data_IF_724668644826
#
_entry.id   IF_724668644826
#
_cell.length_a   1.000
_cell.length_b   1.000
_cell.length_c   1.000
_cell.angle_alpha   90.00
_cell.angle_beta   90.00
_cell.angle_gamma   90.00
#
_symmetry.space_group_name_H-M   'P 1'
#
loop_
_entity.id
_entity.type
_entity.pdbx_description
1 polymer ?
#
# COMPACT_ATOMS: atom_id res chain seq x y z
N UNK A 1 -13.06 28.88 25.73
CA UNK A 1 -12.39 27.76 26.66
C UNK A 1 -12.69 26.43 26.22
N UNK A 2 -13.88 26.39 25.88
CA UNK A 2 -14.40 25.03 25.30
C UNK A 2 -13.88 24.59 23.78
N UNK A 3 -13.74 25.45 23.19
CA UNK A 3 -12.95 26.06 21.59
C UNK A 3 -11.45 25.73 21.93
N UNK A 4 -11.06 25.48 22.65
CA UNK A 4 -9.16 25.15 22.74
C UNK A 4 -9.28 23.69 23.14
N UNK A 5 -10.12 23.40 23.80
CA UNK A 5 -9.75 21.93 24.27
C UNK A 5 -9.91 20.98 23.13
N UNK A 6 -11.18 21.28 22.32
CA UNK A 6 -11.32 20.55 21.13
C UNK A 6 -10.30 20.85 19.88
N UNK A 7 -9.77 22.04 19.76
CA UNK A 7 -8.26 22.46 18.98
C UNK A 7 -7.56 21.45 19.28
N UNK A 8 -6.91 20.97 20.41
CA UNK A 8 -5.65 20.28 21.30
C UNK A 8 -5.61 18.51 21.04
N UNK A 9 -7.49 18.38 21.31
CA UNK A 9 -7.82 16.92 21.11
C UNK A 9 -7.45 16.96 19.79
N UNK A 10 -7.97 17.49 19.10
CA UNK A 10 -8.22 16.98 16.94
C UNK A 10 -6.27 17.26 16.45
N UNK A 11 -5.69 17.90 17.10
CA UNK A 11 -4.30 18.13 17.32
C UNK A 11 -3.15 16.97 17.35
N UNK A 12 -3.81 16.76 19.07
CA UNK A 12 -3.35 15.59 19.24
C UNK A 12 -3.59 14.15 18.75
N UNK A 13 -4.24 14.18 17.79
CA UNK A 13 -4.75 12.59 17.17
C UNK A 13 -4.33 12.63 15.56
N UNK A 14 -4.18 13.82 14.90
CA UNK A 14 -3.46 14.08 13.83
C UNK A 14 -2.37 13.73 14.05
N UNK A 15 -1.29 14.71 15.00
CA UNK A 15 -0.02 14.47 15.10
C UNK A 15 0.19 12.66 15.44
N UNK A 16 -0.47 12.41 16.10
CA UNK A 16 -0.30 10.73 16.27
C UNK A 16 -0.31 10.14 15.19
N UNK A 17 -1.68 10.16 14.30
CA UNK A 17 -1.31 9.37 12.68
C UNK A 17 0.19 10.36 11.66
N UNK A 18 0.60 11.40 11.95
CA UNK A 18 1.79 12.14 11.62
C UNK A 18 2.71 11.34 11.88
N UNK A 19 2.98 10.81 13.10
CA UNK A 19 4.07 10.47 13.68
C UNK A 19 4.02 9.20 13.37
N UNK A 20 2.92 8.22 12.99
CA UNK A 20 3.37 6.65 12.69
C UNK A 20 3.45 6.36 11.24
N UNK A 21 2.80 7.74 10.51
CA UNK A 21 3.44 7.43 8.54
C UNK A 21 4.60 8.32 8.60
N UNK A 22 5.11 9.16 9.09
CA UNK A 22 6.19 10.00 9.00
C UNK A 22 7.72 9.90 9.84
N UNK A 23 7.50 9.13 10.82
CA UNK A 23 8.27 8.73 11.96
C UNK A 23 9.18 9.80 12.42
N UNK A 24 8.70 11.23 12.36
CA UNK A 24 9.40 12.33 12.57
C UNK A 24 8.78 12.84 13.89
N UNK A 25 9.68 13.88 14.75
CA UNK A 25 8.70 14.65 15.88
C UNK A 25 8.13 16.17 15.00
N UNK A 26 7.52 15.62 14.27
CA UNK A 26 6.39 16.62 13.18
C UNK A 26 4.84 16.89 13.75
N UNK A 27 4.74 18.35 13.79
CA UNK A 27 3.17 19.07 14.80
C UNK A 27 2.84 19.13 13.03
N UNK A 28 1.14 19.36 13.97
CA UNK A 28 0.02 19.44 13.13
C UNK A 28 0.02 20.95 14.01
N UNK A 29 -0.66 22.21 12.81
CA UNK A 29 -1.07 23.53 13.22
C UNK A 29 -2.13 23.74 12.59
N UNK A 30 -3.78 23.85 13.61
CA UNK A 30 -4.69 24.12 13.13
C UNK A 30 -4.76 25.82 12.88
N UNK A 31 -5.32 26.78 11.90
CA UNK A 31 -5.29 28.13 11.78
C UNK A 31 -6.94 28.36 10.80
N UNK A 32 -7.15 28.76 11.88
CA UNK A 32 -8.70 29.49 11.17
C UNK A 32 -8.52 30.95 10.26
N UNK A 33 -9.19 31.40 9.22
CA UNK A 33 -8.27 32.35 8.32
C UNK A 33 -9.46 33.34 8.29
N UNK A 34 -11.13 33.37 8.30
CA UNK A 34 -11.89 34.40 8.30
C UNK A 34 -12.76 34.13 9.23
N UNK A 35 -13.21 34.87 10.31
CA UNK A 35 -14.73 34.47 11.37
C UNK A 35 -16.01 33.88 10.76
N UNK A 36 -16.04 34.04 9.92
CA UNK A 36 -17.80 33.90 9.04
C UNK A 36 -17.92 32.47 9.31
N UNK A 37 -18.72 31.54 9.64
CA UNK A 37 -18.75 30.07 10.22
C UNK A 37 -18.92 29.26 9.02
N UNK A 38 -18.85 29.65 7.53
CA UNK A 38 -18.89 29.02 6.03
C UNK A 38 -17.32 29.12 5.98
N UNK A 39 -16.92 30.39 6.36
CA UNK A 39 -15.28 30.85 5.60
C UNK A 39 -14.63 29.90 6.55
N UNK A 40 -14.77 29.85 7.97
CA UNK A 40 -13.74 29.23 8.87
C UNK A 40 -14.29 27.85 8.45
N UNK A 41 -14.93 26.73 7.93
CA UNK A 41 -15.23 25.73 7.54
C UNK A 41 -14.38 25.60 6.19
N UNK A 42 -14.64 26.51 5.43
CA UNK A 42 -13.66 26.54 4.09
C UNK A 42 -12.51 26.49 4.16
N UNK A 43 -12.00 27.51 5.00
CA UNK A 43 -10.65 28.26 5.42
C UNK A 43 -9.63 27.36 6.66
N UNK A 44 -10.28 26.11 6.73
CA UNK A 44 -9.51 25.49 7.87
C UNK A 44 -8.35 24.53 7.33
N UNK A 45 -7.23 25.32 7.28
CA UNK A 45 -6.08 24.32 6.61
C UNK A 45 -5.19 23.80 7.86
N UNK A 46 -4.87 22.42 7.48
CA UNK A 46 -3.96 21.79 8.61
C UNK A 46 -2.65 22.02 7.74
N UNK A 47 -1.30 21.96 8.67
CA UNK A 47 -0.42 22.61 8.28
C UNK A 47 0.99 21.70 9.08
N UNK A 48 1.62 21.61 8.32
CA UNK A 48 2.87 20.75 9.69
C UNK A 48 3.33 21.61 10.01
N UNK A 49 3.30 22.08 10.92
CA UNK A 49 4.76 23.12 12.04
C UNK A 49 6.25 22.92 11.50
N UNK A 50 6.77 23.93 11.07
CA UNK A 50 8.18 24.07 10.88
C UNK A 50 8.80 23.48 9.25
N UNK A 51 7.28 23.39 8.55
CA UNK A 51 7.89 23.22 6.75
C UNK A 51 6.88 23.78 5.99
N UNK A 52 7.56 24.89 5.25
CA UNK A 52 7.11 25.86 4.44
C UNK A 52 6.85 24.98 2.70
N UNK A 53 7.21 24.16 2.71
CA UNK A 53 6.88 23.67 1.13
C UNK A 53 6.87 21.98 1.30
N UNK A 54 5.80 21.58 1.58
CA UNK A 54 5.98 20.07 1.68
C UNK A 54 5.92 19.53 0.72
N UNK A 55 6.21 18.50 0.09
CA UNK A 55 6.55 17.76 -1.08
C UNK A 55 5.05 16.82 -0.89
N UNK A 56 4.57 16.16 -2.16
CA UNK A 56 3.53 15.93 -2.44
C UNK A 56 2.97 14.16 -1.54
N UNK A 57 4.50 13.47 -1.19
CA UNK A 57 4.04 12.53 -0.35
C UNK A 57 3.78 12.55 1.11
N UNK A 58 4.31 13.92 1.88
CA UNK A 58 4.14 14.71 3.03
C UNK A 58 2.43 15.12 2.80
N UNK A 59 1.93 15.51 1.86
CA UNK A 59 0.76 16.00 1.95
C UNK A 59 -0.61 14.75 1.54
N UNK A 60 0.06 13.92 1.01
CA UNK A 60 -1.00 12.41 0.58
C UNK A 60 -0.87 11.78 2.31
N UNK A 61 -0.05 11.80 3.15
CA UNK A 61 0.04 11.14 4.51
C UNK A 61 -0.78 12.34 5.61
N UNK A 62 -0.36 13.42 5.39
CA UNK A 62 -1.18 14.16 6.36
C UNK A 62 -2.77 14.30 5.88
N UNK A 63 -3.41 14.04 4.46
CA UNK A 63 -4.78 13.65 3.91
C UNK A 63 -5.13 12.44 4.65
N UNK A 64 -4.30 11.79 4.69
CA UNK A 64 -4.89 10.56 5.08
C UNK A 64 -4.95 10.29 6.41
N UNK A 65 -4.06 10.98 7.04
CA UNK A 65 -4.51 11.10 8.43
C UNK A 65 -5.64 12.32 8.97
N UNK A 66 -6.01 12.75 8.24
CA UNK A 66 -7.30 13.65 8.82
C UNK A 66 -8.25 12.42 8.33
N UNK A 67 -8.11 11.91 7.40
CA UNK A 67 -9.66 11.03 6.91
C UNK A 67 -9.52 9.89 8.17
N UNK A 68 -8.79 9.40 8.47
CA UNK A 68 -8.92 7.89 9.66
C UNK A 68 -8.91 9.41 10.94
N UNK A 69 -8.78 10.39 11.18
CA UNK A 69 -9.32 10.58 12.38
C UNK A 69 -11.19 10.73 12.67
N UNK A 70 -11.56 11.08 10.83
CA UNK A 70 -13.26 11.12 10.66
C UNK A 70 -13.61 9.72 10.73
N UNK A 71 -12.67 8.46 10.66
CA UNK A 71 -13.49 7.18 10.69
C UNK A 71 -13.33 6.96 11.72
N UNK A 72 -12.40 7.42 12.61
CA UNK A 72 -12.12 7.11 14.52
C UNK A 72 -13.63 7.87 15.53
N UNK A 73 -14.22 8.49 14.82
CA UNK A 73 -15.62 8.69 15.50
C UNK A 73 -16.25 7.25 15.97
N UNK A 74 -16.77 7.79 17.22
CA UNK A 74 -17.43 6.85 18.23
C UNK A 74 -19.07 6.63 16.78
N UNK A 75 -18.93 5.40 16.06
CA UNK A 75 -20.25 5.01 15.09
C UNK A 75 -20.54 3.40 15.08
N UNK A 76 -21.77 3.35 15.62
CA UNK A 76 -22.09 1.97 15.69
C UNK A 76 -21.99 0.55 14.14
N UNK A 77 -21.79 1.52 13.51
CA UNK A 77 -22.04 1.05 11.93
C UNK A 77 -20.62 0.60 11.81
N UNK A 78 -20.92 0.08 10.35
CA UNK A 78 -19.15 -0.51 9.62
C UNK A 78 -18.44 0.46 8.98
N UNK A 79 -17.39 1.06 9.36
CA UNK A 79 -16.26 1.80 9.12
C UNK A 79 -15.50 1.64 7.89
N UNK A 80 -15.61 1.35 6.56
CA UNK A 80 -15.05 1.20 5.48
C UNK A 80 -14.71 2.25 5.19
N UNK A 81 -12.86 2.33 4.76
CA UNK A 81 -12.29 2.99 4.03
C UNK A 81 -11.97 2.73 2.28
N UNK A 82 -11.77 3.32 1.28
CA UNK A 82 -11.47 2.63 -0.09
C UNK A 82 -10.10 3.67 -0.18
N UNK A 83 -8.95 3.27 -0.48
CA UNK A 83 -7.90 4.06 -0.75
C UNK A 83 -6.99 3.62 -2.69
N UNK A 84 -7.30 4.42 -3.26
CA UNK A 84 -6.96 3.80 -4.56
C UNK A 84 -5.17 4.52 -4.39
N UNK A 85 -4.29 4.07 -5.33
CA UNK A 85 -3.21 3.86 -5.21
C UNK A 85 -2.51 4.52 -4.04
N UNK A 86 -2.54 3.74 -3.39
CA UNK A 86 -2.21 3.82 -2.31
C UNK A 86 -0.77 4.60 -1.84
N UNK A 87 0.59 3.67 -2.86
CA UNK A 87 2.03 4.35 -3.09
C UNK A 87 1.71 5.63 -3.92
N UNK A 88 1.17 6.43 -4.05
CA UNK A 88 0.41 7.79 -5.16
C UNK A 88 1.84 8.78 -4.00
N UNK A 89 2.98 8.83 -4.92
CA UNK A 89 3.98 9.92 -4.26
C UNK A 89 4.60 9.49 -2.82
N UNK A 90 4.72 7.90 -2.61
CA UNK A 90 4.86 7.80 -1.30
C UNK A 90 6.57 6.86 -1.73
N UNK A 91 7.70 7.15 -0.98
CA UNK A 91 8.66 6.29 -1.25
C UNK A 91 8.60 4.92 -0.87
N UNK A 92 8.85 3.83 -1.49
CA UNK A 92 8.51 2.47 -0.59
C UNK A 92 8.58 1.90 0.62
N UNK A 93 9.66 2.75 1.37
CA UNK A 93 9.89 2.50 3.10
C UNK A 93 8.50 3.17 3.42
N UNK A 94 7.99 4.30 3.17
CA UNK A 94 7.02 5.12 3.97
C UNK A 94 5.31 4.13 3.34
N UNK A 95 5.07 3.84 2.16
CA UNK A 95 4.17 2.83 2.25
C UNK A 95 3.93 1.60 3.39
N UNK A 96 5.23 1.42 3.39
CA UNK A 96 5.07 0.32 4.44
C UNK A 96 4.52 0.80 5.63
N UNK A 97 5.08 1.92 6.09
CA UNK A 97 4.64 2.94 7.45
C UNK A 97 3.17 2.92 7.21
N UNK A 98 2.59 3.25 6.28
CA UNK A 98 1.66 3.75 6.58
C UNK A 98 0.65 2.68 6.19
N UNK A 99 0.94 1.19 5.29
CA UNK A 99 0.15 0.24 5.31
C UNK A 99 0.05 -0.33 7.01
N UNK A 100 1.07 -0.59 7.85
CA UNK A 100 1.56 -0.99 9.20
C UNK A 100 0.26 0.18 10.23
N UNK A 101 0.13 1.33 9.65
CA UNK A 101 -0.54 2.54 10.86
C UNK A 101 -1.64 2.07 10.54
N UNK A 102 -2.38 1.91 9.01
CA UNK A 102 -4.12 1.61 8.42
C UNK A 102 -3.99 -0.05 9.37
N UNK A 103 -3.41 -0.83 9.34
CA UNK A 103 -3.25 -2.11 9.56
C UNK A 103 -4.27 -2.14 11.54
N UNK A 104 -3.51 -1.15 12.35
CA UNK A 104 -3.70 -1.00 13.70
C UNK A 104 -5.22 -0.68 13.95
N UNK A 105 -5.56 0.22 12.86
CA UNK A 105 -7.20 0.86 12.81
C UNK A 105 -8.68 -0.40 13.09
N UNK A 106 -9.16 0.04 13.77
CA UNK A 106 -10.39 -0.95 13.67
C UNK A 106 -11.46 -0.20 12.68
N UNK A 107 -10.98 -0.20 10.97
CA UNK A 107 -11.82 0.12 10.11
C UNK A 107 -11.56 -0.99 9.25
N UNK A 108 -12.36 -1.13 8.24
CA UNK A 108 -12.12 -2.05 6.72
C UNK A 108 -11.59 -1.18 5.71
N UNK A 109 -10.88 -1.10 5.31
CA UNK A 109 -9.65 -0.98 4.41
C UNK A 109 -10.07 -1.99 3.30
N UNK A 110 -10.23 -1.11 1.92
CA UNK A 110 -10.47 -1.85 0.24
C UNK A 110 -8.89 -0.96 -0.31
N UNK A 111 -7.98 -1.10 -1.05
CA UNK A 111 -7.27 -0.94 -1.51
C UNK A 111 -6.65 -1.18 -2.79
N UNK A 112 -6.36 -0.64 -3.63
CA UNK A 112 -6.33 -0.66 -4.80
C UNK A 112 -4.34 0.15 -4.86
N UNK A 113 -3.51 -1.22 -5.45
CA UNK A 113 -2.04 -0.76 -5.70
C UNK A 113 -1.67 -1.40 -6.88
N UNK A 114 -0.63 -0.77 -7.57
CA UNK A 114 0.32 -1.12 -8.63
C UNK A 114 1.46 -1.23 -7.84
N UNK A 115 1.93 -1.42 -6.90
CA UNK A 115 3.21 -1.48 -5.83
C UNK A 115 3.53 -2.68 -5.98
N UNK A 116 4.65 -3.40 -6.65
CA UNK A 116 5.57 -4.85 -5.70
C UNK A 116 5.82 -4.83 -4.27
N UNK A 117 6.40 -3.25 -3.98
CA UNK A 117 6.43 -3.55 -2.48
C UNK A 117 5.36 -3.67 -1.44
N UNK A 118 4.27 -3.03 -1.59
CA UNK A 118 3.02 -3.22 -1.25
C UNK A 118 2.24 -5.18 -0.96
N UNK A 119 2.37 -5.40 -2.34
CA UNK A 119 1.95 -6.82 -2.78
C UNK A 119 3.07 -8.03 -1.90
N UNK A 120 4.42 -7.18 -1.88
CA UNK A 120 5.53 -8.26 -1.35
C UNK A 120 5.15 -8.34 0.23
N UNK A 121 4.43 -7.55 1.23
CA UNK A 121 3.91 -7.16 2.53
C UNK A 121 2.36 -7.54 2.69
N UNK A 122 1.89 -8.01 2.06
CA UNK A 122 0.32 -8.97 2.35
C UNK A 122 0.96 -10.00 2.79
N UNK A 123 0.15 -10.28 3.94
CA UNK A 123 0.07 -11.94 4.53
C UNK A 123 -1.35 -12.40 3.65
N UNK A 124 -0.55 -13.58 3.10
CA UNK A 124 -2.12 -14.43 2.52
C UNK A 124 -2.59 -15.41 3.27
N UNK A 125 -1.51 -15.85 3.98
CA UNK A 125 -1.66 -17.12 5.24
C UNK A 125 -2.70 -16.84 6.12
N UNK A 126 -2.62 -14.92 6.53
CA UNK A 126 -4.11 -14.35 7.51
C UNK A 126 -4.70 -14.43 6.55
N UNK A 127 -5.98 -14.67 6.10
CA UNK A 127 -7.00 -15.03 5.30
C UNK A 127 -8.17 -13.80 6.09
N UNK A 128 -7.77 -13.98 7.57
CA UNK A 128 -9.26 -13.77 8.13
C UNK A 128 -8.89 -11.96 8.22
N UNK A 129 -7.71 -11.61 8.08
CA UNK A 129 -7.48 -9.87 8.14
C UNK A 129 -6.79 -9.61 7.07
N UNK A 130 -6.90 -10.08 6.02
CA UNK A 130 -6.71 -9.77 4.65
C UNK A 130 -6.50 -10.77 3.78
N UNK A 131 -7.40 -10.12 2.37
CA UNK A 131 -7.39 -10.71 1.12
C UNK A 131 -6.85 -10.00 0.29
N UNK A 132 -5.91 -10.61 -0.58
CA UNK A 132 -5.22 -9.98 -1.74
C UNK A 132 -5.99 -10.50 -2.67
N UNK A 133 -6.79 -9.43 -4.01
CA UNK A 133 -7.54 -9.79 -4.97
C UNK A 133 -6.47 -9.75 -6.07
N UNK A 134 -6.62 -10.19 -6.97
CA UNK A 134 -5.87 -10.19 -8.31
C UNK A 134 -6.67 -9.56 -9.51
N UNK A 135 -6.45 -8.48 -10.08
CA UNK A 135 -7.41 -8.31 -11.17
C UNK A 135 -7.08 -8.08 -12.41
N UNK A 136 -7.93 -8.95 -13.31
CA UNK A 136 -7.24 -9.12 -14.52
C UNK A 136 -8.70 -8.98 -15.52
N UNK A 137 -8.16 -7.84 -16.28
CA UNK A 137 -9.01 -7.33 -16.93
C UNK A 137 -10.56 -7.16 -15.96
N UNK A 138 -11.88 -7.85 -16.72
CA UNK A 138 -12.69 -8.33 -16.26
C UNK A 138 -12.75 -9.24 -15.61
N UNK A 139 -11.87 -9.71 -14.85
CA UNK A 139 -11.98 -11.07 -14.11
C UNK A 139 -11.18 -10.86 -12.86
N UNK A 140 -11.54 -11.70 -11.56
CA UNK A 140 -11.37 -11.05 -9.85
C UNK A 140 -10.78 -12.47 -9.75
N UNK A 141 -9.56 -12.40 -8.82
CA UNK A 141 -9.07 -14.07 -8.64
C UNK A 141 -8.33 -13.50 -7.24
N UNK A 142 -9.23 -14.36 -6.35
CA UNK A 142 -8.95 -14.03 -4.68
C UNK A 142 -7.82 -14.97 -4.58
N UNK A 143 -6.71 -14.82 -3.84
CA UNK A 143 -5.30 -15.50 -3.44
C UNK A 143 -5.53 -15.91 -2.04
N UNK A 144 -6.02 -16.59 -2.15
CA UNK A 144 -6.44 -17.20 -0.90
C UNK A 144 -6.55 -19.07 -0.73
N UNK A 145 -6.36 -19.80 0.74
CA UNK A 145 -6.64 -20.74 0.79
C UNK A 145 -7.61 -21.94 -0.03
N UNK A 146 -9.21 -21.31 0.58
CA UNK A 146 -10.33 -21.91 0.43
C UNK A 146 -10.20 -21.52 -1.66
N UNK A 147 -9.95 -21.04 -2.36
CA UNK A 147 -10.45 -20.53 -3.93
C UNK A 147 -9.22 -21.13 -4.72
N UNK A 148 -7.74 -21.01 -3.75
CA UNK A 148 -6.32 -21.52 -5.23
C UNK A 148 -6.31 -22.92 -4.16
N UNK A 149 -5.49 -23.38 -5.15
CA UNK A 149 -4.54 -25.27 -4.33
C UNK A 149 -3.53 -24.85 -3.52
N UNK A 150 -3.37 -23.49 -3.08
CA UNK A 150 -2.44 -23.32 -1.83
C UNK A 150 -2.74 -23.64 -0.68
N UNK A 151 -2.30 -24.70 -0.15
CA UNK A 151 -2.68 -24.77 1.48
C UNK A 151 -1.64 -23.65 2.31
N UNK A 152 -1.75 -24.09 3.42
CA UNK A 152 -1.45 -23.29 4.67
C UNK A 152 0.00 -23.02 4.74
N UNK A 153 0.99 -23.98 3.92
CA UNK A 153 2.17 -24.49 4.25
C UNK A 153 2.56 -22.84 2.63
N UNK A 154 1.82 -23.60 1.89
CA UNK A 154 2.51 -22.90 0.52
C UNK A 154 2.25 -21.19 0.53
N UNK A 155 1.00 -20.90 1.15
CA UNK A 155 0.80 -19.91 1.55
C UNK A 155 2.54 -18.59 2.20
N UNK A 156 2.31 -19.48 3.55
CA UNK A 156 3.77 -19.00 4.34
C UNK A 156 4.98 -18.82 3.52
N UNK A 157 5.05 -20.30 2.46
CA UNK A 157 6.27 -20.00 1.72
C UNK A 157 6.45 -18.80 0.95
N UNK A 158 5.06 -18.73 0.34
CA UNK A 158 4.87 -17.11 -1.07
C UNK A 158 5.24 -16.27 0.17
N UNK A 159 4.88 -15.87 1.10
CA UNK A 159 5.03 -14.41 2.01
C UNK A 159 6.77 -14.48 2.28
N UNK A 160 7.35 -15.67 2.24
CA UNK A 160 8.89 -15.55 2.66
C UNK A 160 9.72 -15.00 1.28
N UNK A 161 8.93 -16.49 0.04
CA UNK A 161 9.62 -15.83 -1.25
C UNK A 161 9.25 -14.54 -1.83
N UNK A 162 7.85 -13.82 -1.72
CA UNK A 162 7.73 -12.54 -2.33
C UNK A 162 8.20 -11.85 -1.62
N UNK A 163 9.73 -11.13 -2.89
CA UNK A 163 10.11 -9.84 -2.15
C UNK A 163 9.40 -8.69 -3.36
N UNK A 164 10.05 -7.45 -3.09
CA UNK A 164 9.31 -6.76 -4.04
C UNK A 164 10.27 -6.90 -5.53
N UNK A 165 10.61 -7.32 -5.97
CA UNK A 165 11.08 -8.41 -7.30
C UNK A 165 10.11 -9.08 -7.47
N UNK A 166 10.45 -10.19 -6.91
CA UNK A 166 9.12 -10.79 -7.17
C UNK A 166 7.71 -10.97 -7.29
N UNK A 167 7.55 -10.10 -6.94
CA UNK A 167 6.07 -9.55 -6.61
C UNK A 167 5.56 -9.11 -7.90
N UNK A 168 6.79 -8.59 -9.09
CA UNK A 168 6.61 -8.31 -10.27
C UNK A 168 5.34 -9.47 -10.94
N UNK A 169 5.77 -10.73 -10.38
CA UNK A 169 4.46 -11.67 -10.70
C UNK A 169 3.06 -11.33 -11.05
N UNK A 170 2.84 -10.54 -9.81
CA UNK A 170 1.11 -10.08 -9.85
C UNK A 170 1.16 -9.18 -10.91
N UNK A 171 1.84 -8.58 -11.33
CA UNK A 171 1.33 -7.39 -12.13
C UNK A 171 2.12 -7.91 -13.64
N UNK A 172 2.64 -8.51 -13.94
CA UNK A 172 2.51 -9.40 -15.81
C UNK A 172 1.79 -10.20 -16.25
N UNK A 173 1.64 -10.04 -17.51
CA UNK A 173 0.70 -11.05 -18.00
C UNK A 173 1.47 -12.50 -18.77
N UNK A 174 2.44 -12.15 -18.64
CA UNK A 174 3.39 -13.58 -18.39
C UNK A 174 4.34 -14.00 -17.55
N UNK A 175 4.65 -15.11 -17.44
CA UNK A 175 6.27 -15.27 -15.98
C UNK A 175 6.98 -16.45 -16.62
N UNK A 176 7.77 -16.37 -17.02
CA UNK A 176 8.89 -16.70 -17.43
C UNK A 176 9.48 -17.26 -15.67
N UNK A 177 9.78 -18.46 -14.96
CA UNK A 177 10.27 -19.03 -14.20
C UNK A 177 11.65 -19.65 -14.59
N UNK A 178 12.86 -18.92 -13.90
CA UNK A 178 14.02 -19.30 -14.00
C UNK A 178 15.20 -19.72 -12.68
N UNK A 179 15.75 -20.78 -13.22
CA UNK A 179 16.47 -20.98 -11.95
C UNK A 179 17.57 -20.68 -11.25
N UNK A 180 18.41 -19.59 -12.17
CA UNK A 180 19.63 -18.89 -12.13
C UNK A 180 19.69 -17.08 -12.61
N UNK A 181 20.68 -17.06 -12.30
CA UNK A 181 20.24 -15.18 -12.74
C UNK A 181 21.11 -15.53 -14.17
N UNK A 182 21.70 -16.52 -14.44
CA UNK A 182 22.51 -16.69 -16.12
C UNK A 182 21.30 -16.49 -16.93
N UNK A 183 20.06 -17.27 -17.08
CA UNK A 183 18.56 -17.39 -17.93
C UNK A 183 18.15 -15.75 -17.17
N UNK A 184 18.35 -15.16 -16.17
CA UNK A 184 17.52 -14.06 -15.75
C UNK A 184 17.63 -12.68 -16.77
N UNK A 185 19.37 -12.80 -16.65
CA UNK A 185 20.13 -11.89 -17.42
C UNK A 185 19.83 -11.83 -19.08
N UNK A 186 19.96 -13.30 -19.38
CA UNK A 186 20.28 -13.75 -20.56
C UNK A 186 18.58 -13.99 -21.49
N UNK A 187 17.84 -13.96 -21.55
CA UNK A 187 16.46 -14.43 -21.98
C UNK A 187 15.98 -13.43 -22.29
N UNK A 188 15.72 -12.08 -21.63
CA UNK A 188 15.57 -11.04 -22.41
C UNK A 188 16.51 -10.26 -23.48
N UNK A 189 17.74 -11.17 -23.11
CA UNK A 189 18.90 -10.20 -24.14
C UNK A 189 18.29 -11.26 -25.64
N UNK A 190 18.44 -12.49 -25.52
CA UNK A 190 18.17 -13.32 -26.46
C UNK A 190 16.61 -12.97 -26.91
N UNK A 191 16.06 -12.59 -26.52
CA UNK A 191 14.45 -12.57 -26.56
C UNK A 191 14.30 -10.91 -27.41
N UNK A 192 15.10 -10.05 -27.19
CA UNK A 192 15.16 -9.25 -27.84
C UNK A 192 16.13 -8.99 -29.62
N UNK A 193 16.88 -10.19 -29.24
CA UNK A 193 17.66 -10.57 -30.60
C UNK A 193 17.18 -11.08 -31.49
N UNK A 194 15.63 -11.89 -31.26
CA UNK A 194 14.78 -12.47 -32.25
C UNK A 194 13.74 -12.02 -32.18
N UNK A 195 13.88 -10.33 -31.69
CA UNK A 195 12.86 -9.27 -32.40
C UNK A 195 11.35 -9.66 -31.27
N UNK A 196 11.66 -9.88 -30.21
CA UNK A 196 10.78 -9.94 -29.28
C UNK A 196 11.00 -9.49 -27.57
N UNK A 197 10.68 -8.62 -27.46
CA UNK A 197 10.92 -7.29 -26.62
C UNK A 197 9.61 -7.82 -25.44
N UNK A 198 10.63 -8.31 -24.54
CA UNK A 198 9.59 -9.07 -23.03
C UNK A 198 8.81 -8.34 -22.77
N UNK A 199 9.17 -6.92 -22.13
CA UNK A 199 8.59 -5.55 -22.04
C UNK A 199 7.41 -5.53 -22.67
N UNK A 200 7.46 -5.30 -23.99
CA UNK A 200 6.76 -4.86 -24.85
C UNK A 200 5.62 -6.34 -24.61
N UNK A 201 5.17 -7.01 -24.18
CA UNK A 201 4.48 -8.18 -24.15
C UNK A 201 4.40 -8.21 -22.62
N UNK A 202 4.99 -7.34 -21.93
CA UNK A 202 4.20 -7.49 -20.10
C UNK A 202 4.62 -8.80 -19.58
N UNK A 203 5.71 -8.99 -20.26
CA UNK A 203 6.46 -10.87 -19.56
C UNK A 203 8.07 -10.15 -18.88
N UNK A 204 7.41 -10.89 -17.61
CA UNK A 204 8.55 -11.01 -16.72
C UNK A 204 9.12 -12.21 -16.26
N UNK A 205 11.11 -11.61 -16.17
CA UNK A 205 11.92 -12.90 -15.93
C UNK A 205 11.85 -13.08 -14.26
N UNK A 206 11.60 -14.38 -13.85
CA UNK A 206 11.39 -14.41 -12.44
C UNK A 206 12.78 -15.70 -12.00
N UNK A 207 13.67 -15.45 -11.15
CA UNK A 207 14.53 -16.36 -10.89
C UNK A 207 14.52 -16.65 -9.35
N UNK A 208 13.54 -18.32 -9.25
CA UNK A 208 13.44 -18.95 -8.03
C UNK A 208 14.58 -19.56 -7.06
N UNK A 209 15.77 -19.44 -7.75
CA UNK A 209 16.66 -19.35 -7.33
C UNK A 209 17.24 -21.14 -6.66
N UNK A 210 16.11 -21.91 -7.51
CA UNK A 210 16.56 -23.16 -7.49
C UNK A 210 15.59 -24.19 -8.47
N UNK A 211 15.61 -25.46 -8.85
CA UNK A 211 14.99 -26.03 -9.76
C UNK A 211 13.86 -26.59 -8.95
N UNK A 212 13.42 -26.23 -7.89
CA UNK A 212 11.87 -26.23 -6.93
C UNK A 212 10.76 -25.44 -8.10
N UNK A 213 11.17 -24.94 -9.30
CA UNK A 213 9.96 -23.88 -9.64
C UNK A 213 8.65 -24.84 -9.59
N UNK A 214 8.24 -25.98 -10.12
CA UNK A 214 7.10 -26.42 -9.89
C UNK A 214 6.05 -25.86 -8.49
N UNK A 215 6.54 -25.29 -7.70
CA UNK A 215 6.25 -24.99 -6.35
C UNK A 215 5.56 -23.41 -6.69
N UNK A 216 5.92 -23.34 -7.68
CA UNK A 216 6.02 -21.98 -8.04
C UNK A 216 4.70 -21.34 -9.29
N UNK A 217 4.31 -22.39 -9.75
CA UNK A 217 3.75 -22.93 -11.08
C UNK A 217 2.48 -23.17 -11.28
N UNK A 218 2.55 -24.03 -9.86
CA UNK A 218 0.66 -24.92 -9.44
C UNK A 218 0.05 -23.32 -8.76
#
# INVERSE_FOLDING_TARGET
IAGTSNKEMIKGKIDSFLKAFINSNTSSSLTIADPKIRSILDTISIVIEQSQNLGLGTMNRLYMATELLHLNKKWDGLKLCLIEELEAHLHPQAQMKVVSALQEQDVQFIMSTHSPNLASKIKISDSKSTNLLLCYGTEIYPLNTDLTRLDTEDCIFLEHFLDATKANLFFSKGIILVEGWAEELLLPVLANRLGLNLTDHEVSVINVGSTAHIRYAN
#
